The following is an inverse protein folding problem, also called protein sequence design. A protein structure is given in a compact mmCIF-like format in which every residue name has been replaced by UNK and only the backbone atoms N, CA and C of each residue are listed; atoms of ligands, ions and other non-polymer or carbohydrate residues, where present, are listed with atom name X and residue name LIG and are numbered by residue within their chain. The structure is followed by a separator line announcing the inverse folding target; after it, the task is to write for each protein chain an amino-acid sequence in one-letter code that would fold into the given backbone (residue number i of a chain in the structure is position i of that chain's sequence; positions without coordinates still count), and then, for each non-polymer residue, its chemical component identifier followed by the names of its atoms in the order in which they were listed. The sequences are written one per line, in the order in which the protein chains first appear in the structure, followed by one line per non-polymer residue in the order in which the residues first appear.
data_IF_511761419062
#
_entry.id   IF_511761419062
#
_cell.length_a   1.000
_cell.length_b   1.000
_cell.length_c   1.000
_cell.angle_alpha   90.00
_cell.angle_beta   90.00
_cell.angle_gamma   90.00
#
_symmetry.space_group_name_H-M   'P 1'
#
loop_
_entity.id
_entity.type
_entity.pdbx_description
1 polymer ?
#
# COMPACT_ATOMS: atom_id res chain seq x y z
N UNK A 1 -14.51 6.03 -19.66
CA UNK A 1 -13.48 5.37 -19.34
C UNK A 1 -12.87 4.36 -18.05
N UNK A 2 -13.02 3.05 -18.11
CA UNK A 2 -12.36 2.55 -17.20
C UNK A 2 -11.23 2.55 -17.02
N UNK A 3 -10.75 2.09 -15.81
CA UNK A 3 -9.28 2.35 -14.94
C UNK A 3 -9.35 1.35 -13.76
N UNK A 4 -7.88 0.88 -14.05
CA UNK A 4 -7.79 -0.10 -13.10
C UNK A 4 -6.08 0.72 -12.19
N UNK A 5 -6.62 0.94 -10.77
CA UNK A 5 -5.45 1.25 -9.85
C UNK A 5 -4.76 -0.06 -9.05
N UNK A 6 -3.48 0.24 -9.08
CA UNK A 6 -3.21 -0.85 -7.69
C UNK A 6 -2.45 0.26 -6.99
N UNK A 7 -2.75 0.20 -5.27
CA UNK A 7 -2.26 0.99 -4.59
C UNK A 7 -1.14 0.21 -3.16
N UNK A 8 -0.50 0.36 -3.38
CA UNK A 8 0.96 0.17 -2.38
C UNK A 8 0.63 0.85 -1.07
N UNK A 9 0.59 0.06 0.29
CA UNK A 9 -0.04 1.05 1.25
C UNK A 9 1.42 0.35 1.97
N UNK A 10 2.12 1.48 2.78
CA UNK A 10 3.15 0.63 4.00
C UNK A 10 3.47 1.61 5.11
N UNK A 11 3.70 1.31 6.07
CA UNK A 11 3.77 1.80 7.43
C UNK A 11 4.63 2.84 7.11
N UNK A 12 4.67 3.88 7.79
CA UNK A 12 6.15 5.08 7.84
C UNK A 12 7.44 4.81 8.82
N UNK A 13 7.99 4.83 7.78
CA UNK A 13 9.62 4.65 8.31
C UNK A 13 10.24 4.75 9.96
N UNK A 14 9.50 5.77 10.26
CA UNK A 14 9.65 6.75 11.53
C UNK A 14 8.37 5.51 12.33
N UNK A 15 7.30 4.49 12.11
CA UNK A 15 6.76 4.50 13.16
C UNK A 15 7.10 3.03 13.48
N UNK A 16 6.77 2.52 14.55
CA UNK A 16 7.10 1.16 14.83
C UNK A 16 5.89 0.39 13.97
N UNK A 17 6.56 -0.87 13.53
CA UNK A 17 5.78 -1.57 12.56
C UNK A 17 5.81 -3.31 13.28
N UNK A 18 4.70 -3.47 14.19
CA UNK A 18 4.10 -4.50 15.32
C UNK A 18 4.52 -5.94 14.16
N UNK A 19 3.38 -5.57 13.21
CA UNK A 19 3.40 -6.81 12.27
C UNK A 19 5.15 -7.49 11.44
N UNK A 20 5.28 -6.37 11.03
CA UNK A 20 6.80 -6.31 10.17
C UNK A 20 7.64 -6.75 11.51
N UNK A 21 7.81 -6.23 12.64
CA UNK A 21 8.92 -6.85 14.16
C UNK A 21 8.43 -8.10 14.19
N UNK A 22 7.53 -8.72 14.44
CA UNK A 22 6.95 -9.79 14.85
C UNK A 22 7.53 -11.21 13.50
N UNK A 23 7.76 -10.50 12.02
CA UNK A 23 7.92 -11.46 11.23
C UNK A 23 9.09 -11.07 11.24
N UNK A 24 9.96 -10.40 11.60
CA UNK A 24 11.58 -10.65 11.80
C UNK A 24 12.54 -11.13 12.66
N UNK A 25 11.54 -10.73 14.01
CA UNK A 25 11.56 -11.99 15.37
C UNK A 25 11.61 -13.99 14.34
N UNK A 26 10.46 -14.02 14.05
CA UNK A 26 10.03 -15.53 13.39
C UNK A 26 11.17 -15.75 12.33
N UNK A 27 11.57 -14.97 11.88
CA UNK A 27 12.74 -15.62 10.96
C UNK A 27 13.99 -16.15 11.49
N UNK A 28 14.61 -15.72 12.83
CA UNK A 28 15.08 -16.49 13.20
C UNK A 28 14.79 -18.10 13.78
N UNK A 29 13.50 -17.88 13.83
CA UNK A 29 13.02 -19.57 14.67
C UNK A 29 13.06 -20.54 12.90
N UNK A 30 12.99 -20.01 12.05
CA UNK A 30 13.11 -21.18 10.80
C UNK A 30 14.38 -21.09 10.15
N UNK A 31 15.85 -20.59 10.85
CA UNK A 31 16.78 -20.39 10.32
C UNK A 31 17.32 -19.47 9.47
N UNK A 32 16.44 -18.42 9.66
CA UNK A 32 16.60 -17.23 8.32
C UNK A 32 17.37 -15.74 9.01
N UNK A 33 18.25 -16.05 9.94
CA UNK A 33 18.32 -14.89 11.00
C UNK A 33 19.06 -13.74 10.00
N UNK A 34 19.48 -14.14 8.90
CA UNK A 34 19.84 -13.00 8.13
C UNK A 34 18.98 -11.75 7.46
N UNK A 35 17.82 -12.32 7.50
CA UNK A 35 16.58 -11.64 7.06
C UNK A 35 16.42 -10.46 8.31
N UNK A 36 16.16 -9.34 8.20
CA UNK A 36 16.59 -8.33 9.03
C UNK A 36 15.55 -6.87 8.68
N UNK A 37 15.03 -6.30 9.68
CA UNK A 37 13.98 -5.13 8.92
C UNK A 37 12.75 -5.25 7.91
N UNK A 38 11.98 -6.44 8.33
CA UNK A 38 11.01 -6.85 7.45
C UNK A 38 9.71 -5.78 8.22
N UNK A 39 9.07 -5.59 7.05
CA UNK A 39 8.06 -4.45 6.87
C UNK A 39 6.51 -5.13 6.45
N UNK A 40 5.72 -4.80 7.06
CA UNK A 40 4.30 -5.57 5.92
C UNK A 40 3.52 -4.18 5.82
N UNK A 41 2.78 -4.33 4.59
CA UNK A 41 1.73 -3.35 3.89
C UNK A 41 1.22 -3.76 3.44
N UNK A 42 0.50 -3.28 2.58
CA UNK A 42 -1.13 -4.34 1.88
C UNK A 42 -1.22 -3.69 0.41
N UNK A 43 -1.70 -4.64 -0.75
CA UNK A 43 -1.85 -4.06 -1.62
C UNK A 43 -3.31 -3.78 -2.16
N UNK A 44 -3.91 -2.79 -2.60
CA UNK A 44 -5.03 -2.99 -3.03
C UNK A 44 -5.25 -2.41 -4.36
N UNK A 45 -6.05 -3.22 -4.85
CA UNK A 45 -6.55 -3.25 -6.57
C UNK A 45 -8.12 -2.87 -6.56
N UNK A 46 -8.52 -1.79 -7.21
CA UNK A 46 -10.01 -1.16 -7.80
C UNK A 46 -9.67 -1.15 -9.20
N UNK A 47 -10.99 -1.07 -9.24
CA UNK A 47 -11.31 -0.14 -10.83
C UNK A 47 -12.34 1.01 -10.85
N UNK A 48 -12.09 1.89 -11.42
CA UNK A 48 -12.81 3.39 -11.06
C UNK A 48 -13.15 3.92 -12.46
N UNK A 49 -14.57 4.03 -13.13
CA UNK A 49 -15.15 4.86 -14.04
C UNK A 49 -14.50 6.40 -13.95
N UNK A 50 -14.18 6.90 -15.15
CA UNK A 50 -13.50 8.36 -15.01
C UNK A 50 -13.84 8.64 -16.65
N UNK A 51 -14.01 9.63 -16.81
CA UNK A 51 -13.27 10.52 -17.64
C UNK A 51 -12.19 11.01 -18.31
N UNK A 52 -11.07 10.26 -17.54
CA UNK A 52 -9.89 10.46 -18.03
C UNK A 52 -9.38 9.66 -17.02
N UNK A 53 -7.59 9.73 -17.24
CA UNK A 53 -6.48 9.48 -16.13
C UNK A 53 -6.27 9.94 -15.25
N UNK A 54 -5.97 11.90 -15.31
CA UNK A 54 -6.72 12.25 -14.12
C UNK A 54 -7.17 12.35 -13.03
N UNK A 55 -8.38 12.43 -13.85
CA UNK A 55 -9.56 12.09 -13.09
C UNK A 55 -9.81 10.91 -12.12
N UNK A 56 -9.20 9.82 -12.66
CA UNK A 56 -9.37 8.29 -11.63
C UNK A 56 -8.26 8.44 -10.99
N UNK A 57 -7.07 9.35 -11.14
CA UNK A 57 -6.06 9.35 -10.21
C UNK A 57 -6.71 10.56 -9.20
N UNK A 58 -7.22 11.17 -9.25
CA UNK A 58 -7.72 12.27 -8.49
C UNK A 58 -8.68 11.62 -6.95
N UNK A 59 -9.30 10.67 -7.78
CA UNK A 59 -10.58 10.26 -7.12
C UNK A 59 -10.00 9.02 -6.15
N UNK A 60 -8.95 8.31 -6.99
CA UNK A 60 -8.04 7.02 -5.94
C UNK A 60 -7.72 7.63 -4.81
N UNK A 61 -6.27 8.71 -5.26
CA UNK A 61 -6.06 9.27 -3.96
C UNK A 61 -6.85 9.93 -3.05
N UNK A 62 -7.82 10.54 -2.99
CA UNK A 62 -8.95 10.85 -2.44
C UNK A 62 -9.26 9.89 -1.75
N UNK A 63 -9.46 8.36 -2.23
CA UNK A 63 -10.01 7.13 -1.60
C UNK A 63 -8.88 7.11 -0.56
N UNK A 64 -7.54 6.90 -0.82
CA UNK A 64 -6.47 6.13 -0.22
C UNK A 64 -6.44 7.34 1.15
N UNK A 65 -6.63 8.68 1.30
CA UNK A 65 -6.47 9.66 2.37
C UNK A 65 -7.88 9.23 3.01
N UNK A 66 -8.71 9.10 2.29
CA UNK A 66 -10.26 9.12 3.51
C UNK A 66 -10.02 7.93 4.05
N UNK A 67 -9.49 6.49 3.78
CA UNK A 67 -10.68 5.58 3.91
C UNK A 67 -9.41 4.19 3.75
N UNK A 68 -8.40 4.06 2.55
CA UNK A 68 -7.57 3.13 2.09
C UNK A 68 -6.53 3.04 3.21
N UNK A 69 -5.81 4.17 3.34
CA UNK A 69 -4.64 4.22 4.16
C UNK A 69 -4.95 5.38 5.27
N UNK A 70 -4.08 4.57 6.15
CA UNK A 70 -3.93 6.33 7.51
C UNK A 70 -3.20 6.87 7.29
N UNK A 71 -3.51 8.34 7.14
CA UNK A 71 -2.19 8.90 6.23
C UNK A 71 -1.19 9.73 7.85
N UNK A 72 -1.70 9.54 9.22
CA UNK A 72 -0.63 9.79 9.74
C UNK A 72 0.37 8.60 10.14
N UNK A 73 -0.24 7.36 9.73
CA UNK A 73 0.95 6.28 10.15
C UNK A 73 1.18 5.25 8.89
N UNK A 74 0.70 5.86 7.69
CA UNK A 74 1.00 5.24 6.73
C UNK A 74 1.51 5.96 5.36
N UNK A 75 2.16 5.71 4.27
CA UNK A 75 2.28 6.07 3.18
C UNK A 75 1.62 5.41 2.00
N UNK A 76 1.37 5.99 0.92
CA UNK A 76 0.69 4.99 -0.54
C UNK A 76 1.04 5.47 -1.96
N UNK A 77 1.58 4.50 -2.45
CA UNK A 77 1.96 4.87 -4.09
C UNK A 77 0.38 4.18 -4.92
N UNK A 78 0.18 5.09 -5.99
CA UNK A 78 -0.92 4.78 -6.79
C UNK A 78 -0.24 4.38 -8.36
N UNK A 79 -1.09 3.72 -8.86
CA UNK A 79 -0.89 3.45 -10.32
C UNK A 79 -2.08 2.79 -11.29
N UNK A 80 -2.10 3.65 -11.78
CA UNK A 80 -3.62 3.54 -12.39
C UNK A 80 -2.61 3.20 -14.31
N UNK A 81 -3.59 2.32 -14.73
CA UNK A 81 -3.83 1.99 -16.08
C UNK A 81 -5.38 1.52 -16.57
N UNK A 82 -5.79 1.99 -17.51
CA UNK A 82 -6.82 2.07 -18.31
C UNK A 82 -7.13 0.48 -18.77
N UNK A 83 -8.13 0.12 -18.17
CA UNK A 83 -9.00 -1.06 -18.13
C UNK A 83 -9.44 -1.14 -19.37
N UNK A 84 -9.31 -2.17 -20.01
CA UNK A 84 -9.88 -2.75 -21.58
C UNK A 84 -11.36 -3.49 -21.57
#
# INVERSE_FOLDING_TARGET
MKFRAEINVMPLKALLDPQGKAVTGSMKNIGLSEIQNVRIGKHITLEIEASGKDAAQKKVEEACKKLLANPIMEFFEVSIEESK
#
